data_IF_976965230304
#
_entry.id   IF_976965230304
#
_cell.length_a   1.000
_cell.length_b   1.000
_cell.length_c   1.000
_cell.angle_alpha   90.00
_cell.angle_beta   90.00
_cell.angle_gamma   90.00
#
_symmetry.space_group_name_H-M   'P 1'
#
loop_
_entity.id
_entity.type
_entity.pdbx_description
1 polymer ?
#
# COMPACT_ATOMS: atom_id res chain seq x y z
N UNK A 1 8.27 -1.36 -12.45
CA UNK A 1 6.88 -0.82 -12.19
C UNK A 1 6.04 -0.56 -12.92
N UNK A 2 5.91 0.36 -14.02
CA UNK A 2 5.21 0.50 -15.38
C UNK A 2 4.97 -1.02 -15.72
N UNK A 3 6.56 -1.58 -15.99
CA UNK A 3 6.15 -2.86 -17.32
C UNK A 3 5.49 -4.18 -15.89
N UNK A 4 5.88 -4.18 -14.98
CA UNK A 4 5.46 -5.30 -14.53
C UNK A 4 3.80 -4.96 -14.23
N UNK A 5 3.52 -3.67 -14.07
CA UNK A 5 1.68 -2.93 -14.17
C UNK A 5 0.67 -3.66 -15.83
N UNK A 6 1.85 -3.18 -16.65
CA UNK A 6 1.47 -3.56 -17.80
C UNK A 6 1.59 -5.21 -18.04
N UNK A 7 2.48 -6.04 -17.61
CA UNK A 7 2.24 -7.64 -17.12
C UNK A 7 1.01 -7.78 -16.52
N UNK A 8 0.70 -7.55 -15.15
CA UNK A 8 0.06 -7.85 -14.48
C UNK A 8 -2.00 -7.54 -15.04
N UNK A 9 -1.74 -6.50 -15.37
CA UNK A 9 -3.07 -6.17 -16.13
C UNK A 9 -3.10 -6.51 -17.63
N UNK A 10 -2.28 -7.28 -18.02
CA UNK A 10 -2.61 -8.12 -19.25
C UNK A 10 -3.33 -9.38 -19.19
N UNK A 11 -2.69 -9.82 -17.52
CA UNK A 11 -3.66 -11.06 -17.20
C UNK A 11 -5.17 -11.03 -16.76
N UNK A 12 -5.98 -11.81 -17.64
CA UNK A 12 -7.53 -11.02 -18.09
C UNK A 12 -7.96 -11.19 -16.28
N UNK A 13 -7.56 -12.08 -16.14
CA UNK A 13 -8.17 -12.79 -14.79
C UNK A 13 -7.74 -11.36 -13.57
N UNK A 14 -7.22 -11.15 -13.46
CA UNK A 14 -6.50 -9.67 -12.90
C UNK A 14 -7.58 -8.71 -12.84
N UNK A 15 -7.56 -8.16 -14.10
CA UNK A 15 -8.39 -7.15 -14.38
C UNK A 15 -9.73 -7.14 -14.34
N UNK A 16 -10.30 -7.98 -14.72
CA UNK A 16 -11.66 -9.11 -14.36
C UNK A 16 -11.86 -9.20 -12.41
N UNK A 17 -11.12 -9.64 -11.57
CA UNK A 17 -11.31 -9.62 -10.45
C UNK A 17 -11.10 -8.39 -9.68
N UNK A 18 -10.72 -6.88 -10.52
CA UNK A 18 -10.30 -5.83 -9.69
C UNK A 18 -11.77 -5.59 -9.90
N UNK A 19 -12.26 -5.61 -11.20
CA UNK A 19 -13.14 -4.75 -11.94
C UNK A 19 -14.66 -6.01 -10.64
N UNK A 20 -14.86 -6.88 -10.98
CA UNK A 20 -15.98 -7.73 -9.92
C UNK A 20 -15.94 -7.81 -8.29
N UNK A 21 -14.82 -6.91 -8.38
CA UNK A 21 -14.72 -6.87 -6.91
C UNK A 21 -15.06 -5.10 -6.25
N UNK A 22 -14.70 -3.86 -6.97
CA UNK A 22 -15.25 -3.05 -7.64
C UNK A 22 -16.88 -2.72 -7.23
N UNK A 23 -17.23 -3.73 -7.85
CA UNK A 23 -18.95 -4.02 -8.10
C UNK A 23 -19.38 -4.40 -6.77
N UNK A 24 -18.30 -4.94 -6.43
CA UNK A 24 -18.90 -5.64 -4.83
C UNK A 24 -18.96 -5.18 -4.20
N UNK A 25 -18.10 -4.62 -4.00
CA UNK A 25 -17.61 -2.90 -2.60
C UNK A 25 -19.07 -1.82 -2.78
N UNK A 26 -19.11 -1.58 -4.13
CA UNK A 26 -20.77 -0.87 -4.57
C UNK A 26 -21.89 -0.81 -4.04
N UNK A 27 -22.23 -2.06 -4.08
CA UNK A 27 -23.64 -3.02 -4.18
C UNK A 27 -23.71 -3.33 -2.79
N UNK A 28 -22.45 -3.14 -1.60
CA UNK A 28 -22.20 -3.67 -0.36
C UNK A 28 -23.17 -3.15 0.81
N UNK A 29 -23.94 -3.23 1.95
CA UNK A 29 -24.44 -2.45 2.64
C UNK A 29 -23.43 -1.52 3.31
N UNK A 30 -23.48 -0.28 3.91
CA UNK A 30 -23.17 1.02 3.99
C UNK A 30 -22.49 0.41 5.91
N UNK A 31 -23.15 -0.82 6.58
CA UNK A 31 -23.04 -1.23 8.41
C UNK A 31 -21.95 -2.18 7.96
N UNK A 32 -21.53 -3.15 6.60
CA UNK A 32 -20.70 -3.69 6.65
C UNK A 32 -19.41 -3.84 6.08
N UNK A 33 -18.42 -3.75 6.67
CA UNK A 33 -17.14 -3.98 6.66
C UNK A 33 -16.28 -4.92 6.81
N UNK A 34 -16.09 -5.55 5.42
CA UNK A 34 -15.48 -7.02 5.27
C UNK A 34 -14.03 -6.57 4.79
N UNK A 35 -13.93 -5.45 3.74
CA UNK A 35 -12.64 -4.98 3.34
C UNK A 35 -12.42 -3.53 3.65
N UNK A 36 -11.14 -2.96 3.03
CA UNK A 36 -11.07 -1.85 3.62
C UNK A 36 -11.54 -0.63 2.52
N UNK A 37 -11.90 -1.73 1.47
CA UNK A 37 -12.69 -0.94 0.07
C UNK A 37 -14.13 -0.12 0.29
N UNK A 38 -14.46 -1.12 1.53
CA UNK A 38 -15.92 -0.23 1.76
C UNK A 38 -15.71 0.72 3.13
N UNK A 39 -14.79 0.78 3.63
CA UNK A 39 -14.43 1.48 4.51
C UNK A 39 -14.53 3.28 4.06
N UNK A 40 -14.91 3.72 5.51
CA UNK A 40 -15.26 5.65 4.96
C UNK A 40 -13.93 5.75 4.61
N UNK A 41 -13.04 5.94 5.18
CA UNK A 41 -11.99 6.59 5.01
C UNK A 41 -10.88 6.30 3.38
N UNK A 42 -11.41 4.63 2.89
CA UNK A 42 -11.01 4.32 1.83
C UNK A 42 -11.74 5.19 0.34
N UNK A 43 -13.05 5.32 0.70
CA UNK A 43 -13.98 5.99 -0.28
C UNK A 43 -13.78 7.75 -0.21
N UNK A 44 -13.03 7.93 0.71
CA UNK A 44 -12.78 9.60 0.63
C UNK A 44 -11.53 9.29 0.30
N UNK A 45 -10.37 8.65 0.24
CA UNK A 45 -8.95 8.68 -0.18
C UNK A 45 -9.25 8.15 -1.59
N UNK A 46 -10.12 7.74 -2.04
CA UNK A 46 -9.42 7.01 -3.70
C UNK A 46 -11.04 7.17 -3.80
N UNK A 47 -11.41 8.35 -4.04
CA UNK A 47 -13.11 8.49 -4.46
C UNK A 47 -12.99 8.05 -6.28
N UNK A 48 -12.12 7.99 -7.00
CA UNK A 48 -12.28 7.87 -8.06
C UNK A 48 -12.27 6.09 -8.55
N UNK A 49 -11.78 5.62 -7.66
CA UNK A 49 -11.49 3.99 -7.91
C UNK A 49 -13.50 3.04 -7.49
N UNK A 50 -14.02 4.26 -7.16
CA UNK A 50 -15.43 3.97 -6.99
C UNK A 50 -16.50 4.06 -8.21
N UNK A 51 -15.68 5.51 -8.88
CA UNK A 51 -16.93 6.12 -9.74
C UNK A 51 -15.98 6.37 -11.43
N UNK A 52 -16.23 5.16 -11.83
CA UNK A 52 -15.90 4.69 -12.99
C UNK A 52 -16.64 4.25 -13.57
N UNK A 53 -17.63 5.91 -14.03
CA UNK A 53 -19.17 5.39 -14.81
C UNK A 53 -18.33 5.85 -16.09
N UNK A 54 -18.06 4.43 -17.43
CA UNK A 54 -18.23 4.68 -18.92
C UNK A 54 -18.72 5.81 -19.61
N UNK A 55 -18.00 6.77 -19.82
CA UNK A 55 -19.09 7.60 -21.36
C UNK A 55 -19.03 6.78 -22.17
N UNK A 56 -19.76 6.38 -23.02
CA UNK A 56 -20.26 5.58 -24.19
C UNK A 56 -19.05 5.93 -25.40
N UNK A 57 -18.40 4.65 -25.20
CA UNK A 57 -16.87 4.91 -26.13
C UNK A 57 -15.51 4.94 -25.48
N UNK A 58 -15.34 5.45 -24.48
CA UNK A 58 -13.98 5.57 -23.53
C UNK A 58 -13.93 4.80 -22.35
N UNK A 59 -13.07 3.49 -22.34
CA UNK A 59 -12.67 2.74 -20.96
C UNK A 59 -12.69 3.72 -20.36
N UNK A 60 -13.21 3.31 -18.72
CA UNK A 60 -12.98 4.04 -17.47
C UNK A 60 -11.52 3.94 -17.35
N UNK A 61 -10.95 5.28 -16.70
CA UNK A 61 -9.62 5.44 -16.12
C UNK A 61 -9.63 4.40 -15.00
N UNK A 62 -8.64 3.54 -14.65
CA UNK A 62 -8.50 2.86 -13.83
C UNK A 62 -7.48 3.49 -12.45
N UNK A 63 -7.61 3.89 -11.51
CA UNK A 63 -7.00 4.15 -10.28
C UNK A 63 -6.34 2.86 -9.24
N UNK A 64 -5.38 2.23 -9.42
CA UNK A 64 -4.50 1.22 -8.18
C UNK A 64 -4.03 1.88 -7.01
N UNK A 65 -4.68 1.39 -6.09
CA UNK A 65 -4.01 1.69 -4.75
C UNK A 65 -2.83 0.58 -4.71
N UNK A 66 -1.72 0.78 -4.11
CA UNK A 66 -0.85 -0.18 -3.76
C UNK A 66 -0.80 0.15 -2.10
N UNK A 67 -0.14 -1.34 -1.42
CA UNK A 67 0.65 -1.08 0.12
C UNK A 67 1.79 -1.63 0.12
N UNK A 68 2.62 -0.93 0.29
CA UNK A 68 4.47 -0.75 0.72
C UNK A 68 4.56 -1.72 1.85
N UNK A 69 5.03 -3.13 1.08
CA UNK A 69 5.64 -3.79 2.34
C UNK A 69 6.67 -3.22 2.64
N UNK A 70 7.73 -3.45 3.73
CA UNK A 70 8.91 -3.72 4.17
C UNK A 70 8.94 -4.23 5.63
N UNK A 71 10.30 -5.05 5.21
CA UNK A 71 10.12 -5.91 6.27
C UNK A 71 11.68 -6.60 6.59
N UNK A 72 12.45 -6.39 7.75
CA UNK A 72 14.05 -7.41 7.71
C UNK A 72 13.91 -8.87 8.58
N UNK A 73 14.51 -9.60 8.04
CA UNK A 73 14.03 -10.96 8.83
C UNK A 73 15.48 -11.94 8.70
N UNK A 74 15.80 -12.54 9.45
CA UNK A 74 16.97 -13.08 9.54
C UNK A 74 17.28 -14.71 8.82
N UNK A 75 17.61 -14.56 7.43
CA UNK A 75 17.52 -15.33 6.34
C UNK A 75 18.19 -17.07 7.57
N UNK A 76 19.12 -16.85 8.31
CA UNK A 76 19.69 -18.26 8.91
C UNK A 76 18.58 -18.61 10.17
N UNK A 77 17.93 -17.81 10.70
CA UNK A 77 16.15 -18.06 11.68
C UNK A 77 16.94 -17.48 13.17
N UNK A 78 16.42 -17.24 13.84
CA UNK A 78 16.50 -16.51 14.78
C UNK A 78 16.91 -17.60 16.06
N UNK A 79 18.39 -17.70 16.16
CA UNK A 79 18.93 -18.77 16.79
C UNK A 79 19.56 -16.88 18.11
N UNK A 80 19.24 -17.80 19.06
CA UNK A 80 19.47 -17.23 20.42
C UNK A 80 21.63 -16.55 20.13
N UNK A 81 22.05 -17.84 19.96
CA UNK A 81 23.24 -17.79 20.18
C UNK A 81 23.94 -17.66 18.43
N UNK A 82 23.20 -17.59 17.07
CA UNK A 82 23.49 -17.58 16.41
C UNK A 82 24.04 -16.23 15.74
N UNK A 83 25.32 -16.02 14.49
CA UNK A 83 25.32 -14.95 14.36
C UNK A 83 23.64 -13.73 13.42
N UNK A 84 23.41 -12.89 13.82
CA UNK A 84 22.32 -11.93 13.64
C UNK A 84 22.67 -11.39 12.05
N UNK A 85 22.25 -11.99 11.04
CA UNK A 85 22.44 -11.35 9.61
C UNK A 85 20.96 -10.53 9.27
N UNK A 86 20.99 -9.77 8.61
CA UNK A 86 19.15 -8.99 8.17
C UNK A 86 19.04 -8.75 6.69
N UNK A 87 18.30 -9.48 6.36
CA UNK A 87 18.02 -9.42 4.97
C UNK A 87 16.43 -8.25 4.98
N UNK A 88 16.46 -7.08 4.37
CA UNK A 88 15.07 -6.76 3.98
C UNK A 88 14.60 -6.80 2.58
N UNK A 89 12.86 -7.14 2.52
CA UNK A 89 12.52 -7.17 1.37
C UNK A 89 11.31 -6.32 1.18
N UNK A 90 10.90 -5.21 -0.04
CA UNK A 90 10.26 -4.28 -0.10
C UNK A 90 9.54 -4.67 -1.36
N UNK A 91 8.32 -5.06 -0.98
CA UNK A 91 7.59 -5.72 -1.85
C UNK A 91 6.31 -4.32 -1.85
N UNK A 92 5.29 -4.70 -3.15
CA UNK A 92 3.93 -3.86 -3.28
C UNK A 92 3.09 -4.55 -3.71
N UNK A 93 2.23 -4.83 -2.84
CA UNK A 93 0.92 -5.65 -3.00
C UNK A 93 -0.55 -4.33 -3.87
N UNK A 94 -1.41 -4.68 -4.73
CA UNK A 94 -2.43 -4.02 -5.16
C UNK A 94 -3.37 -4.27 -4.26
N UNK A 95 -3.77 -3.29 -3.18
CA UNK A 95 -5.20 -3.63 -2.60
C UNK A 95 -6.57 -3.09 -3.41
N UNK A 96 -6.57 -2.68 -4.74
CA UNK A 96 -7.67 -3.17 -5.93
C UNK A 96 -8.30 -4.50 -5.73
N UNK A 97 -7.30 -5.48 -5.49
CA UNK A 97 -7.29 -6.87 -5.57
C UNK A 97 -8.77 -7.07 -4.37
N UNK A 98 -9.77 -8.56 -4.31
CA UNK A 98 -10.90 -9.03 -3.43
C UNK A 98 -9.37 -9.42 -2.74
N UNK A 99 -10.61 -9.94 -1.14
CA UNK A 99 -9.39 -10.12 -0.17
C UNK A 99 -8.57 -11.45 -0.14
N UNK A 100 -9.34 -12.20 -1.01
CA UNK A 100 -8.68 -13.42 -1.13
C UNK A 100 -7.32 -14.07 -2.02
N UNK A 101 -7.21 -12.88 -2.60
CA UNK A 101 -6.28 -13.20 -3.76
C UNK A 101 -4.95 -12.17 -3.77
N UNK A 102 -5.63 -10.62 -2.51
CA UNK A 102 -4.73 -9.25 -2.58
C UNK A 102 -3.34 -10.64 -1.83
N UNK A 103 -3.37 -11.08 -1.32
CA UNK A 103 -1.25 -11.56 -0.89
C UNK A 103 -0.91 -12.07 -0.78
N UNK A 104 -1.47 -13.04 -2.37
CA UNK A 104 -1.08 -14.20 -2.81
C UNK A 104 0.19 -13.88 -3.80
N UNK A 105 1.10 -14.24 -2.96
CA UNK A 105 2.82 -14.41 -3.73
C UNK A 105 2.80 -13.63 -4.78
N UNK A 106 2.18 -14.32 -5.71
CA UNK A 106 2.00 -13.90 -7.55
C UNK A 106 1.49 -12.71 -7.72
N UNK A 107 0.64 -12.14 -6.61
CA UNK A 107 0.21 -10.55 -7.15
C UNK A 107 0.63 -9.50 -6.59
N UNK A 108 1.82 -10.01 -5.40
CA UNK A 108 2.89 -9.03 -5.11
C UNK A 108 4.25 -8.28 -5.87
N UNK A 109 4.02 -7.25 -5.84
CA UNK A 109 5.26 -6.60 -6.85
C UNK A 109 6.67 -6.67 -6.13
N UNK A 110 7.55 -7.57 -6.04
CA UNK A 110 8.92 -7.59 -5.03
C UNK A 110 9.76 -6.25 -6.06
N UNK A 111 9.54 -4.99 -5.25
CA UNK A 111 10.41 -3.86 -5.72
C UNK A 111 12.06 -4.03 -5.78
N UNK A 112 12.28 -4.40 -4.45
CA UNK A 112 13.67 -4.80 -3.88
C UNK A 112 13.84 -5.60 -2.51
N UNK A 113 15.49 -5.90 -2.65
CA UNK A 113 16.26 -6.63 -1.75
C UNK A 113 16.98 -6.09 -1.36
N UNK A 114 16.88 -6.14 0.31
CA UNK A 114 18.19 -4.77 0.33
C UNK A 114 18.87 -5.84 1.24
N UNK A 115 20.41 -6.20 0.97
CA UNK A 115 21.24 -6.98 0.85
C UNK A 115 21.68 -7.15 2.49
N UNK A 116 21.80 -8.15 2.90
CA UNK A 116 22.66 -8.70 4.08
C UNK A 116 24.38 -7.96 4.57
N UNK A 117 24.45 -7.30 5.60
CA UNK A 117 24.16 -8.36 6.91
C UNK A 117 23.44 -7.74 7.87
N UNK A 118 23.26 -5.95 7.73
CA UNK A 118 22.41 -5.21 8.89
C UNK A 118 21.38 -4.78 7.95
N UNK A 119 20.68 -4.54 8.85
CA UNK A 119 19.22 -3.09 8.38
C UNK A 119 20.26 -2.26 7.95
N UNK A 120 19.38 -1.16 6.78
CA UNK A 120 20.18 0.16 6.22
C UNK A 120 19.94 0.52 7.97
N UNK A 121 20.85 2.24 8.01
CA UNK A 121 20.32 2.94 8.87
C UNK A 121 19.23 4.07 7.80
N UNK A 122 19.04 5.01 8.64
CA UNK A 122 17.47 6.12 8.17
C UNK A 122 17.88 6.83 6.73
N UNK A 123 19.23 7.12 7.12
CA UNK A 123 20.08 7.95 5.31
C UNK A 123 19.83 7.11 4.47
N UNK A 124 20.64 5.56 4.59
CA UNK A 124 20.64 4.50 3.88
C UNK A 124 19.09 4.25 3.08
N UNK A 125 18.12 3.71 3.82
CA UNK A 125 16.54 3.18 3.50
C UNK A 125 16.23 4.06 2.36
N UNK A 126 16.49 5.67 3.23
CA UNK A 126 15.90 7.07 2.03
C UNK A 126 16.60 6.71 0.54
N UNK A 127 17.58 6.57 0.61
CA UNK A 127 17.96 6.40 -0.49
C UNK A 127 18.03 5.30 -1.31
N UNK A 128 17.56 4.26 -0.59
CA UNK A 128 17.18 2.58 -0.78
C UNK A 128 15.65 2.85 -1.84
N UNK A 129 14.92 3.76 -1.31
CA UNK A 129 13.46 4.14 -1.37
C UNK A 129 13.29 5.25 -2.04
N UNK A 130 14.18 6.26 -2.21
CA UNK A 130 14.37 7.11 -3.50
C UNK A 130 13.59 6.60 -5.14
N UNK A 131 14.05 5.73 -5.34
CA UNK A 131 13.67 5.76 -6.95
C UNK A 131 12.39 4.77 -6.99
N UNK A 132 11.69 4.46 -5.63
CA UNK A 132 10.79 3.60 -5.71
C UNK A 132 9.82 4.70 -5.95
N UNK A 133 9.90 5.97 -4.72
CA UNK A 133 9.21 6.82 -4.94
C UNK A 133 8.53 8.10 -5.89
N UNK A 134 9.73 8.39 -6.93
CA UNK A 134 10.45 8.85 -8.09
C UNK A 134 9.41 7.76 -8.92
N UNK A 135 9.27 6.39 -9.19
CA UNK A 135 8.54 6.06 -10.30
C UNK A 135 7.10 6.43 -9.69
N UNK A 136 7.19 6.22 -8.45
CA UNK A 136 5.20 6.03 -8.19
C UNK A 136 4.66 7.59 -8.41
N UNK A 137 5.61 8.84 -7.92
CA UNK A 137 5.03 9.88 -8.52
C UNK A 137 4.92 9.94 -10.20
N UNK A 138 5.61 9.02 -10.85
CA UNK A 138 5.42 9.30 -12.12
C UNK A 138 3.68 8.78 -12.51
N UNK A 139 3.65 7.44 -11.48
CA UNK A 139 2.76 6.21 -12.03
C UNK A 139 1.37 6.97 -11.73
N UNK A 140 1.38 8.29 -10.72
CA UNK A 140 0.05 8.67 -10.14
C UNK A 140 -0.39 10.04 -11.10
N UNK A 141 0.68 10.22 -11.89
CA UNK A 141 0.14 11.24 -13.46
C UNK A 141 -0.36 10.28 -14.75
N UNK A 142 -0.50 9.16 -13.85
CA UNK A 142 -1.16 8.41 -15.38
C UNK A 142 -0.45 8.02 -16.46
N UNK A 143 -1.19 6.58 -16.87
CA UNK A 143 -0.34 5.99 -18.30
C UNK A 143 -1.52 5.53 -18.49
N UNK A 144 -0.96 5.15 -20.01
CA UNK A 144 -2.02 4.02 -20.83
C UNK A 144 -1.42 2.97 -20.88
N UNK A 145 -2.31 1.86 -20.32
CA UNK A 145 -1.89 0.48 -20.78
C UNK A 145 -3.18 -0.42 -21.73
N UNK A 146 -2.09 -1.35 -22.72
CA UNK A 146 -3.18 -1.92 -23.16
C UNK A 146 -3.72 -3.14 -22.31
N UNK A 147 -4.85 -3.71 -22.07
CA UNK A 147 -5.34 -5.27 -21.55
C UNK A 147 -5.88 -5.87 -22.58
N UNK A 148 -6.17 -7.21 -22.14
CA UNK A 148 -7.27 -8.06 -23.23
C UNK A 148 -8.65 -7.24 -23.20
N UNK A 149 -9.53 -6.62 -21.57
CA UNK A 149 -10.71 -6.09 -22.23
C UNK A 149 -10.68 -4.99 -22.24
N UNK A 150 -9.50 -4.32 -22.62
CA UNK A 150 -9.16 -2.73 -23.36
C UNK A 150 -7.91 -2.85 -24.12
N UNK A 151 -8.43 -3.45 -25.56
CA UNK A 151 -7.01 -3.52 -26.35
C UNK A 151 -7.03 -2.01 -27.16
N UNK A 152 -7.46 -0.98 -27.27
CA UNK A 152 -7.84 0.31 -27.17
C UNK A 152 -6.60 1.18 -26.23
N UNK A 153 -7.00 0.52 -25.04
CA UNK A 153 -5.81 0.88 -24.09
C UNK A 153 -6.92 1.73 -22.78
N UNK A 154 -6.05 1.47 -21.77
CA UNK A 154 -6.84 2.27 -20.78
C UNK A 154 -6.17 3.18 -19.87
N UNK A 155 -6.79 3.80 -19.15
CA UNK A 155 -5.77 5.24 -18.74
C UNK A 155 -5.63 4.74 -17.28
N UNK A 156 -4.12 4.61 -16.85
CA UNK A 156 -3.94 3.27 -15.43
C UNK A 156 -3.18 4.76 -14.43
N UNK A 157 -3.79 4.81 -13.27
CA UNK A 157 -3.03 5.27 -12.20
C UNK A 157 -2.58 4.74 -10.91
N UNK A 158 -1.46 5.17 -10.53
CA UNK A 158 -0.70 4.74 -9.72
C UNK A 158 -0.60 5.58 -8.15
N UNK A 159 -1.56 5.04 -7.19
CA UNK A 159 -1.24 5.74 -5.14
C UNK A 159 -0.52 5.10 -4.34
N UNK A 160 -0.35 5.25 -3.59
CA UNK A 160 0.61 4.65 -2.40
C UNK A 160 -0.46 4.91 -1.12
N UNK A 161 -1.18 3.68 -0.78
CA UNK A 161 -2.14 3.53 0.02
C UNK A 161 -2.07 3.77 1.60
N UNK A 162 -1.28 2.80 1.57
CA UNK A 162 -0.30 2.63 3.18
C UNK A 162 0.82 1.86 2.98
N UNK A 163 1.41 1.97 4.44
CA UNK A 163 3.15 1.57 4.74
C UNK A 163 2.65 0.72 5.66
N UNK A 164 2.84 -0.90 5.22
CA UNK A 164 3.11 -2.21 6.17
C UNK A 164 3.87 -2.82 6.36
N UNK A 165 4.38 -2.83 7.62
CA UNK A 165 6.14 -3.51 8.52
C UNK A 165 5.60 -3.70 9.51
N UNK A 166 6.45 -4.44 10.10
CA UNK A 166 6.83 -4.34 11.50
C UNK A 166 6.44 -3.60 12.11
N UNK A 167 6.09 -3.33 13.69
CA UNK A 167 6.29 -1.69 14.15
C UNK A 167 8.04 -1.60 14.22
N UNK A 168 9.29 -2.66 14.57
CA UNK A 168 10.58 -1.74 14.58
C UNK A 168 10.75 -1.55 12.88
N UNK A 169 10.19 -2.27 11.80
CA UNK A 169 10.74 -2.08 10.35
C UNK A 169 10.47 -0.26 10.13
N UNK A 170 8.63 -0.26 11.21
CA UNK A 170 8.20 0.95 10.64
C UNK A 170 8.38 2.00 11.65
N UNK A 171 8.92 1.94 12.57
CA UNK A 171 9.85 3.21 13.77
C UNK A 171 10.87 2.84 13.61
N UNK A 172 12.19 2.33 13.12
CA UNK A 172 13.41 2.45 13.16
C UNK A 172 13.86 3.35 11.26
N UNK A 173 12.41 2.96 10.56
CA UNK A 173 12.98 3.51 9.15
C UNK A 173 11.83 3.83 8.44
N UNK A 174 10.63 3.74 8.22
CA UNK A 174 9.01 4.43 8.23
C UNK A 174 9.04 5.42 8.91
N UNK A 175 9.51 6.14 10.30
CA UNK A 175 8.89 6.87 11.59
C UNK A 175 9.49 8.48 10.65
N UNK A 176 10.78 8.75 10.68
CA UNK A 176 10.78 10.05 10.01
C UNK A 176 11.16 10.49 8.58
N UNK A 177 11.16 9.61 7.68
CA UNK A 177 11.27 9.70 6.38
C UNK A 177 9.99 9.83 5.55
N UNK A 178 8.77 8.68 6.28
CA UNK A 178 7.44 8.66 5.24
C UNK A 178 6.45 9.08 6.22
N UNK A 179 6.43 9.33 7.65
CA UNK A 179 4.88 9.68 8.21
C UNK A 179 5.14 10.74 10.10
N UNK A 180 6.16 11.06 10.10
CA UNK A 180 6.30 11.52 11.17
C UNK A 180 5.75 11.23 12.90
N UNK A 181 6.11 9.81 12.68
CA UNK A 181 5.45 8.92 13.88
C UNK A 181 6.86 9.33 15.00
N UNK A 182 6.10 9.50 16.50
CA UNK A 182 7.32 9.42 17.20
C UNK A 182 7.53 7.93 18.00
N UNK A 183 9.06 7.64 18.74
CA UNK A 183 9.20 6.61 18.62
C UNK A 183 8.64 6.02 20.15
N UNK A 184 8.52 4.97 20.89
CA UNK A 184 7.90 4.04 21.64
C UNK A 184 7.97 4.94 22.66
N UNK A 185 9.09 5.52 23.13
CA UNK A 185 9.62 6.56 24.03
C UNK A 185 9.08 7.82 24.21
N UNK A 186 8.49 7.87 22.88
CA UNK A 186 7.96 9.49 22.22
C UNK A 186 6.68 10.08 23.18
N UNK A 187 6.59 11.50 23.49
CA UNK A 187 5.23 11.95 24.62
C UNK A 187 3.89 11.53 24.04
N UNK A 188 3.98 12.34 22.49
CA UNK A 188 3.27 11.81 21.95
C UNK A 188 2.45 10.30 21.20
N UNK A 189 1.83 9.53 21.47
CA UNK A 189 1.52 7.95 21.01
C UNK A 189 0.47 8.21 19.71
N UNK A 190 0.28 8.94 19.65
CA UNK A 190 -0.67 9.22 18.32
C UNK A 190 -0.37 9.97 16.90
N UNK A 191 -0.46 9.52 15.84
CA UNK A 191 0.40 10.67 14.38
C UNK A 191 -0.92 11.65 14.66
N UNK A 192 -2.22 10.92 14.43
CA UNK A 192 -3.17 11.76 13.91
C UNK A 192 -3.85 12.82 15.23
N UNK A 193 -3.91 12.03 16.56
CA UNK A 193 -4.13 13.07 17.84
C UNK A 193 -3.07 13.83 18.40
N UNK A 194 -3.47 14.94 18.62
CA UNK A 194 -2.09 15.52 19.29
C UNK A 194 -2.09 15.55 20.57
N UNK A 195 -1.47 14.34 21.56
CA UNK A 195 -2.29 13.92 22.45
C UNK A 195 -1.09 13.70 23.13
N UNK A 196 -0.60 13.93 24.40
CA UNK A 196 0.44 13.38 25.21
C UNK A 196 0.21 11.95 26.49
N UNK A 197 1.24 11.09 26.43
CA UNK A 197 0.76 9.84 27.21
C UNK A 197 0.41 10.68 28.53
N UNK A 198 0.72 11.62 28.92
CA UNK A 198 0.10 11.79 30.43
C UNK A 198 -1.69 12.63 30.21
N UNK A 199 -1.70 12.41 29.01
CA UNK A 199 -3.50 13.16 29.12
C UNK A 199 -4.51 11.67 28.40
N UNK A 200 -3.36 10.43 28.52
CA UNK A 200 -4.27 9.28 27.91
C UNK A 200 -5.62 9.13 28.59
N UNK A 201 -5.65 9.62 29.81
CA UNK A 201 -7.48 9.42 30.47
C UNK A 201 -8.07 10.24 30.13
N UNK A 202 -7.93 11.46 29.40
CA UNK A 202 -8.99 12.62 29.07
C UNK A 202 -9.20 11.77 27.50
N UNK A 203 -9.00 11.21 27.01
CA UNK A 203 -9.30 10.72 25.66
C UNK A 203 -10.31 9.70 25.94
N UNK A 204 -11.71 10.75 25.22
CA UNK A 204 -13.20 9.58 25.13
C UNK A 204 -13.27 9.54 23.31
N UNK A 205 -13.94 8.34 23.20
CA UNK A 205 -14.22 8.09 22.20
C UNK A 205 -14.69 8.95 20.99
N UNK A 206 -14.08 9.78 20.32
CA UNK A 206 -14.12 10.66 19.05
C UNK A 206 -15.71 9.84 18.51
N UNK A 207 -16.56 11.28 18.58
CA UNK A 207 -17.41 10.85 16.80
C UNK A 207 -16.92 11.11 15.77
N UNK A 208 -16.91 9.99 14.86
CA UNK A 208 -15.75 10.10 13.29
C UNK A 208 -16.74 11.60 12.76
N UNK A 209 -15.46 12.67 12.55
CA UNK A 209 -15.64 14.06 11.97
C UNK A 209 -15.22 13.16 10.33
N UNK A 210 -16.14 13.49 9.83
CA UNK A 210 -16.41 13.03 8.50
C UNK A 210 -16.48 14.52 8.05
#
# INVERSE_FOLDING_TARGET
MKDWIQWFLSLGEVEEAIEDWAQKVKNSPADEVADYQQSVAWKLLYPRSSSARSSKGTPPPLELAFSLFINWFNPLGNKISGWQVSIGVIALNCMNLPPHIHHQAQNNFLSGVVPAPRQPDMTTINHILTPLVDKLIKLDRGFSVLTKKYPQGRKVTVQLACLIGNIMAMHKHCQDIFAGFTSHSGTHFCTWCDFSKDDRWKMVIGRLQV
#
